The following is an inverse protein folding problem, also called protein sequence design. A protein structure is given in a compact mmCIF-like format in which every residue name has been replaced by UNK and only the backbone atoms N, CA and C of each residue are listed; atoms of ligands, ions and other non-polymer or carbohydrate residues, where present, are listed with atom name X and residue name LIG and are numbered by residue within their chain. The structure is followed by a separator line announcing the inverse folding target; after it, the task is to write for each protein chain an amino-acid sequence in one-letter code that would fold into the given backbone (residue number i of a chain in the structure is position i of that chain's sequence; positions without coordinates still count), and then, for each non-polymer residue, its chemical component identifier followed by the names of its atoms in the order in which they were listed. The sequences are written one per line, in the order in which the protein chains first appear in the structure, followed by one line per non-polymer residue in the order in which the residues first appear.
data_IF_758328151314
#
_entry.id   IF_758328151314
#
_cell.length_a   1.000
_cell.length_b   1.000
_cell.length_c   1.000
_cell.angle_alpha   90.00
_cell.angle_beta   90.00
_cell.angle_gamma   90.00
#
_symmetry.space_group_name_H-M   'P 1'
#
loop_
_entity.id
_entity.type
_entity.pdbx_description
1 polymer ?
#
# COMPACT_ATOMS: atom_id res chain seq x y z
N UNK A 1 -15.18 13.78 -12.00
CA UNK A 1 -14.58 13.75 -11.08
C UNK A 1 -13.14 14.17 -11.47
N UNK A 2 -12.46 13.80 -10.39
CA UNK A 2 -10.65 13.99 -10.09
C UNK A 2 -10.03 13.33 -11.62
N UNK A 3 -10.14 12.14 -12.13
CA UNK A 3 -9.34 11.14 -13.07
C UNK A 3 -9.86 11.47 -14.27
N UNK A 4 -11.46 11.93 -14.48
CA UNK A 4 -11.59 12.74 -15.33
C UNK A 4 -11.26 13.93 -15.54
N UNK A 5 -10.76 14.59 -14.91
CA UNK A 5 -10.55 16.15 -15.23
C UNK A 5 -8.88 16.28 -15.48
N UNK A 6 -8.03 15.20 -14.66
CA UNK A 6 -7.09 15.06 -15.21
C UNK A 6 -6.60 14.45 -16.70
N UNK A 7 -7.64 13.27 -16.97
CA UNK A 7 -7.17 12.25 -17.70
C UNK A 7 -7.26 13.76 -19.54
N UNK A 8 -8.69 14.36 -19.13
CA UNK A 8 -9.05 15.74 -19.93
C UNK A 8 -8.90 16.82 -20.22
N UNK A 9 -7.18 16.78 -19.16
CA UNK A 9 -6.44 17.99 -19.29
C UNK A 9 -7.21 19.13 -18.73
N UNK A 10 -8.24 19.45 -18.02
CA UNK A 10 -9.41 20.18 -17.56
C UNK A 10 -8.68 20.44 -15.98
N UNK A 11 -7.55 21.07 -15.60
CA UNK A 11 -6.52 21.36 -14.56
C UNK A 11 -5.97 22.62 -14.97
N UNK A 12 -5.30 23.62 -13.75
CA UNK A 12 -4.60 24.61 -14.06
C UNK A 12 -3.03 24.31 -14.93
N UNK A 13 -3.01 24.62 -15.80
CA UNK A 13 -1.64 25.25 -16.30
C UNK A 13 -0.45 25.68 -15.99
N UNK A 14 0.57 25.10 -14.96
CA UNK A 14 1.16 25.40 -14.45
C UNK A 14 2.69 24.24 -14.00
N UNK A 15 3.36 24.78 -13.73
CA UNK A 15 4.87 24.08 -13.51
C UNK A 15 4.62 23.42 -11.76
N UNK A 16 4.63 22.40 -11.72
CA UNK A 16 4.46 21.39 -10.60
C UNK A 16 6.13 20.67 -9.99
N UNK A 17 5.93 21.22 -9.00
CA UNK A 17 7.22 19.75 -8.40
C UNK A 17 6.56 18.68 -7.08
N UNK A 18 6.84 17.22 -7.70
CA UNK A 18 6.41 15.92 -7.45
C UNK A 18 7.72 15.43 -6.38
N UNK A 19 7.58 14.71 -5.43
CA UNK A 19 8.28 13.83 -4.71
C UNK A 19 7.30 13.12 -4.05
N UNK A 20 8.26 11.81 -3.47
CA UNK A 20 7.86 10.88 -2.73
C UNK A 20 8.82 10.36 -1.52
N UNK A 21 8.50 10.26 -0.27
CA UNK A 21 9.98 9.65 0.53
C UNK A 21 9.68 8.40 -0.03
N UNK A 22 10.74 7.99 0.58
CA UNK A 22 11.00 5.79 0.32
C UNK A 22 10.32 4.85 0.90
N UNK A 23 9.59 5.00 2.52
CA UNK A 23 8.66 4.86 3.50
C UNK A 23 7.65 5.21 3.73
N UNK A 24 7.08 5.66 2.74
CA UNK A 24 5.60 6.63 2.59
C UNK A 24 4.56 5.65 3.81
N UNK A 25 4.35 4.43 4.00
CA UNK A 25 3.58 3.76 4.11
C UNK A 25 3.89 2.96 5.79
N UNK A 26 4.84 2.67 5.89
CA UNK A 26 5.54 2.82 7.55
C UNK A 26 4.97 2.95 8.66
N UNK A 27 4.79 3.92 8.72
CA UNK A 27 4.04 4.57 9.72
C UNK A 27 2.11 3.99 10.12
N UNK A 28 1.84 4.19 8.80
CA UNK A 28 0.24 3.46 8.91
C UNK A 28 0.61 1.99 9.64
N UNK A 29 1.30 1.85 9.48
CA UNK A 29 1.34 -0.62 10.17
C UNK A 29 1.29 0.23 11.50
N UNK A 30 1.45 0.84 12.65
CA UNK A 30 1.29 0.57 14.06
C UNK A 30 0.09 1.20 14.50
N UNK A 31 -0.78 1.54 13.36
CA UNK A 31 -2.38 2.01 13.77
C UNK A 31 -3.63 1.06 13.42
N UNK A 32 -3.21 -0.13 13.32
CA UNK A 32 -3.59 -1.06 12.97
C UNK A 32 -3.60 -2.47 12.26
N UNK A 33 -2.11 -2.51 12.27
CA UNK A 33 -1.54 -3.66 11.72
C UNK A 33 -1.37 -4.84 12.21
N UNK A 34 -1.72 -6.23 11.93
CA UNK A 34 -1.70 -6.84 13.09
C UNK A 34 0.22 -7.11 13.24
N UNK A 35 0.93 -7.28 14.08
CA UNK A 35 1.84 -7.93 14.51
C UNK A 35 2.93 -6.29 14.73
N UNK A 36 2.21 -5.44 14.38
CA UNK A 36 3.22 -4.00 14.44
C UNK A 36 2.48 -2.92 15.56
N UNK A 37 4.07 -2.35 16.20
CA UNK A 37 4.06 -1.48 17.16
C UNK A 37 5.47 -0.62 17.15
N UNK A 38 5.48 0.64 17.80
CA UNK A 38 6.45 1.29 18.03
C UNK A 38 7.57 0.99 18.52
N UNK A 39 7.67 -0.34 19.34
CA UNK A 39 9.00 -0.31 20.60
C UNK A 39 9.48 -1.05 19.49
N UNK A 40 8.90 -2.58 19.37
CA UNK A 40 9.78 -3.79 18.48
C UNK A 40 10.68 -3.66 17.20
N UNK A 41 10.70 -5.25 16.55
CA UNK A 41 11.70 -5.07 15.58
C UNK A 41 10.25 -5.32 14.52
N UNK A 42 8.96 -5.55 14.54
CA UNK A 42 7.83 -5.95 14.38
C UNK A 42 8.22 -6.45 12.84
N UNK A 43 8.84 -8.07 13.38
CA UNK A 43 8.79 -9.02 12.45
C UNK A 43 7.66 -10.02 12.27
N UNK A 44 6.93 -9.79 11.55
CA UNK A 44 5.55 -10.62 11.15
C UNK A 44 5.23 -12.01 10.59
N UNK A 45 4.25 -12.20 11.18
CA UNK A 45 4.23 -13.81 10.04
C UNK A 45 3.87 -13.49 9.59
N UNK A 46 3.53 -14.54 8.18
CA UNK A 46 2.67 -14.56 7.04
C UNK A 46 1.57 -14.53 7.59
N UNK A 47 1.10 -15.02 8.01
CA UNK A 47 -0.68 -14.67 8.74
C UNK A 47 -1.09 -13.25 9.12
N UNK A 48 -0.43 -12.75 9.40
CA UNK A 48 -0.19 -10.79 10.20
C UNK A 48 -0.32 -10.47 9.11
N UNK A 49 0.73 -10.72 8.20
CA UNK A 49 0.68 -10.07 6.56
C UNK A 49 -0.60 -10.31 5.79
N UNK A 50 -1.08 -11.50 5.98
CA UNK A 50 -2.32 -11.98 4.86
C UNK A 50 -3.41 -11.28 5.80
N UNK A 51 -3.69 -11.36 7.04
CA UNK A 51 -4.88 -9.75 7.63
C UNK A 51 -4.61 -8.48 7.64
N UNK A 52 -3.17 -8.17 7.02
CA UNK A 52 -2.96 -6.76 6.64
C UNK A 52 -2.96 -6.28 5.10
N UNK A 53 -3.29 -7.41 4.01
CA UNK A 53 -3.68 -7.65 2.91
C UNK A 53 -5.34 -7.29 2.89
N UNK A 54 -6.15 -7.88 3.93
CA UNK A 54 -7.32 -7.55 3.99
C UNK A 54 -8.10 -6.42 4.46
N UNK A 55 -6.79 -5.96 5.46
CA UNK A 55 -7.30 -4.49 5.88
C UNK A 55 -7.00 -3.44 4.90
N UNK A 56 -6.35 -3.32 4.45
CA UNK A 56 -6.00 -2.74 2.97
C UNK A 56 -6.60 -2.36 1.84
N UNK A 57 -7.09 -3.37 1.42
CA UNK A 57 -7.65 -3.89 0.49
C UNK A 57 -9.23 -4.35 0.71
N UNK A 58 -9.72 -3.32 1.48
CA UNK A 58 -11.32 -3.64 1.63
C UNK A 58 -11.75 -3.72 0.17
N UNK A 59 -13.15 -5.10 0.33
CA UNK A 59 -13.98 -5.01 -0.36
C UNK A 59 -13.29 -5.44 -1.86
N UNK A 60 -12.16 -5.55 -2.18
CA UNK A 60 -11.18 -6.36 -3.01
C UNK A 60 -11.86 -7.52 -3.47
N UNK A 61 -11.93 -8.16 -4.27
CA UNK A 61 -12.01 -9.66 -4.52
C UNK A 61 -10.66 -10.78 -4.36
N UNK A 62 -11.08 -11.90 -4.08
CA UNK A 62 -10.07 -12.71 -3.42
C UNK A 62 -8.66 -12.88 -4.24
N UNK A 63 -9.59 -12.63 -5.64
CA UNK A 63 -8.19 -12.96 -6.77
C UNK A 63 -7.39 -11.47 -6.67
N UNK A 64 -8.09 -10.65 -6.53
CA UNK A 64 -7.44 -9.24 -6.24
C UNK A 64 -6.41 -9.12 -4.96
N UNK A 65 -6.80 -9.83 -4.42
CA UNK A 65 -6.07 -9.83 -3.04
C UNK A 65 -4.96 -10.74 -3.20
N UNK A 66 -5.14 -11.98 -4.16
CA UNK A 66 -4.11 -12.89 -4.57
C UNK A 66 -2.79 -12.56 -5.43
N UNK A 67 -3.30 -11.54 -6.83
CA UNK A 67 -2.52 -10.70 -7.40
C UNK A 67 -1.79 -9.84 -6.37
N UNK A 68 -1.86 -9.23 -5.24
CA UNK A 68 -1.02 -8.13 -4.30
C UNK A 68 -0.40 -9.00 -3.69
N UNK A 69 -0.77 -10.21 -3.14
CA UNK A 69 0.28 -10.81 -2.27
C UNK A 69 1.37 -11.53 -2.79
N UNK A 70 0.91 -12.03 -4.17
CA UNK A 70 1.77 -12.76 -5.81
C UNK A 70 2.83 -11.45 -5.99
N UNK A 71 2.21 -10.24 -6.22
CA UNK A 71 3.18 -9.27 -6.58
C UNK A 71 4.60 -8.82 -5.43
N UNK A 72 4.38 -9.25 -4.25
CA UNK A 72 5.14 -8.64 -2.68
C UNK A 72 5.73 -9.54 -2.52
N UNK A 73 5.66 -10.92 -2.59
CA UNK A 73 5.87 -12.14 -1.97
C UNK A 73 6.77 -12.76 -3.02
N UNK A 74 7.31 -12.54 -3.81
CA UNK A 74 8.82 -13.38 -4.67
C UNK A 74 9.99 -12.63 -3.91
N UNK A 75 10.09 -13.68 -3.30
CA UNK A 75 11.49 -13.46 -2.38
C UNK A 75 12.66 -13.79 -2.92
N UNK A 76 12.54 -14.61 -4.10
CA UNK A 76 13.93 -15.01 -4.94
C UNK A 76 14.44 -14.14 -5.99
N UNK A 77 14.08 -13.18 -6.47
CA UNK A 77 14.80 -11.98 -7.74
C UNK A 77 15.44 -11.08 -6.57
N UNK A 78 16.52 -12.01 -6.00
CA UNK A 78 18.37 -11.37 -6.28
C UNK A 78 19.20 -12.30 -7.09
#
# INVERSE_FOLDING_TARGET
MPAVLLRTGHFLKTEVLIGLNQDEWTYFLVYGAPGYDITSQNLISREDFLKGVDLVLPGFSDVRRETAIFQYTDWTVH
#
